data_IF_693548626719
#
_entry.id   IF_693548626719
#
_cell.length_a   1.000
_cell.length_b   1.000
_cell.length_c   1.000
_cell.angle_alpha   90.00
_cell.angle_beta   90.00
_cell.angle_gamma   90.00
#
_symmetry.space_group_name_H-M   'P 1'
#
loop_
_entity.id
_entity.type
_entity.pdbx_description
1 polymer ?
#
# COMPACT_ATOMS: atom_id res chain seq x y z
N UNK A 1 23.91 -17.98 34.35
CA UNK A 1 24.60 -17.30 33.04
C UNK A 1 23.61 -17.00 32.44
N UNK A 2 23.58 -18.40 31.40
CA UNK A 2 22.36 -18.18 30.15
C UNK A 2 20.85 -17.13 29.99
N UNK A 3 20.27 -17.53 31.18
CA UNK A 3 18.75 -16.90 31.63
C UNK A 3 19.06 -15.30 32.23
N UNK A 4 20.49 -15.09 32.69
CA UNK A 4 20.78 -13.42 32.47
C UNK A 4 21.09 -12.71 31.40
N UNK A 5 21.59 -13.38 30.14
CA UNK A 5 21.84 -12.76 29.23
C UNK A 5 20.92 -12.50 28.51
N UNK A 6 19.83 -13.81 28.51
CA UNK A 6 18.65 -14.14 27.63
C UNK A 6 17.66 -12.61 28.10
N UNK A 7 17.50 -12.53 29.54
CA UNK A 7 17.05 -11.21 30.23
C UNK A 7 17.39 -10.27 29.46
N UNK A 8 18.45 -10.04 29.42
CA UNK A 8 19.48 -8.69 29.31
C UNK A 8 18.81 -8.03 27.64
N UNK A 9 19.17 -9.13 26.92
CA UNK A 9 19.20 -8.74 25.22
C UNK A 9 17.62 -8.52 25.05
N UNK A 10 16.47 -9.15 26.17
CA UNK A 10 15.08 -9.16 25.41
C UNK A 10 15.03 -7.32 26.38
N UNK A 11 15.59 -7.23 26.98
CA UNK A 11 14.81 -5.69 27.87
C UNK A 11 15.62 -5.04 26.93
N UNK A 12 17.39 -4.92 26.83
CA UNK A 12 17.43 -3.98 25.43
C UNK A 12 16.86 -4.15 23.87
N UNK A 13 15.98 -5.39 23.76
CA UNK A 13 15.02 -5.24 22.82
C UNK A 13 13.91 -4.29 22.53
N UNK A 14 13.31 -4.32 23.71
CA UNK A 14 12.27 -3.86 24.23
C UNK A 14 12.61 -1.97 24.22
N UNK A 15 13.57 -1.50 25.13
CA UNK A 15 14.27 -0.35 25.26
C UNK A 15 14.07 0.23 23.55
N UNK A 16 14.83 -0.66 22.50
CA UNK A 16 15.21 0.25 21.49
C UNK A 16 13.72 0.00 20.74
N UNK A 17 13.11 -0.59 20.96
CA UNK A 17 11.66 -0.57 20.19
C UNK A 17 10.47 0.65 20.33
N UNK A 18 10.74 0.61 21.83
CA UNK A 18 10.18 2.10 22.72
C UNK A 18 10.69 3.74 22.18
N UNK A 19 12.37 3.38 21.97
CA UNK A 19 12.98 4.13 21.51
C UNK A 19 12.25 4.61 20.19
N UNK A 20 12.69 4.06 19.00
CA UNK A 20 12.25 3.78 17.60
C UNK A 20 11.02 4.61 17.52
N UNK A 21 9.80 3.61 18.14
CA UNK A 21 8.80 4.38 18.60
C UNK A 21 8.07 5.69 18.76
N UNK A 22 8.84 5.42 19.43
CA UNK A 22 8.67 7.27 19.78
C UNK A 22 9.58 8.64 19.01
N UNK A 23 10.57 8.46 18.62
CA UNK A 23 11.04 8.96 18.02
C UNK A 23 10.45 9.20 16.39
N UNK A 24 9.99 8.21 16.10
CA UNK A 24 9.18 8.11 14.39
C UNK A 24 7.73 8.84 14.76
N UNK A 25 7.14 8.17 16.46
CA UNK A 25 5.78 8.57 16.49
C UNK A 25 5.93 10.58 16.89
N UNK A 26 6.91 10.99 16.97
CA UNK A 26 6.92 12.07 16.80
C UNK A 26 7.03 13.22 15.58
N UNK A 27 7.90 12.64 14.66
CA UNK A 27 7.72 12.81 12.79
C UNK A 27 6.30 12.59 12.60
N UNK A 28 5.53 11.85 12.88
CA UNK A 28 3.89 11.91 12.43
C UNK A 28 3.24 12.78 13.68
N UNK A 29 3.42 13.27 14.44
CA UNK A 29 2.63 14.01 15.62
C UNK A 29 3.09 15.31 15.14
N UNK A 30 4.02 15.99 14.21
CA UNK A 30 4.66 17.15 13.32
C UNK A 30 2.79 18.02 13.19
N UNK A 31 3.06 18.97 13.25
CA UNK A 31 1.66 19.47 13.29
C UNK A 31 2.57 20.74 12.32
N UNK A 32 3.47 21.33 12.36
CA UNK A 32 4.17 22.32 11.64
C UNK A 32 5.41 21.81 10.69
N UNK A 33 5.84 22.63 9.63
CA UNK A 33 7.39 22.27 8.77
C UNK A 33 8.10 22.18 9.27
N UNK A 34 8.50 23.36 10.01
CA UNK A 34 9.59 23.61 11.33
C UNK A 34 9.28 22.52 12.25
N UNK A 35 8.45 22.02 12.92
CA UNK A 35 8.63 21.26 14.05
C UNK A 35 8.88 19.73 13.22
N UNK A 36 8.33 19.09 11.92
CA UNK A 36 8.79 18.37 11.04
C UNK A 36 10.37 18.22 10.80
N UNK A 37 10.76 19.44 10.59
CA UNK A 37 12.51 19.53 10.16
C UNK A 37 13.19 19.14 11.82
N UNK A 38 12.81 19.52 12.66
CA UNK A 38 13.70 19.46 13.60
C UNK A 38 13.52 18.17 14.33
N UNK A 39 12.37 17.51 14.65
CA UNK A 39 12.27 16.11 14.74
C UNK A 39 12.77 14.82 13.44
N UNK A 40 12.86 15.39 11.96
CA UNK A 40 13.86 14.74 11.25
C UNK A 40 15.01 14.77 11.86
N UNK A 41 15.80 16.21 12.08
CA UNK A 41 17.10 16.31 12.72
C UNK A 41 17.54 15.73 13.93
N UNK A 42 16.90 15.92 14.45
CA UNK A 42 16.89 14.73 16.06
C UNK A 42 17.13 13.32 15.26
N UNK A 43 16.08 12.61 14.68
CA UNK A 43 15.98 11.00 14.56
C UNK A 43 17.73 10.84 13.54
N UNK A 44 18.02 12.02 12.65
CA UNK A 44 18.76 11.60 12.04
C UNK A 44 20.31 12.05 12.64
N UNK A 45 20.40 12.43 13.96
CA UNK A 45 21.57 12.64 14.97
C UNK A 45 21.77 10.83 15.70
N UNK A 46 20.63 10.25 15.61
CA UNK A 46 20.84 8.86 16.38
C UNK A 46 20.26 8.07 15.23
N UNK A 47 20.70 7.80 14.04
CA UNK A 47 20.19 7.16 12.81
C UNK A 47 21.23 5.88 13.29
N UNK A 48 22.14 5.37 13.40
CA UNK A 48 23.35 4.74 13.38
C UNK A 48 22.56 3.53 14.78
N UNK A 49 22.04 4.45 15.99
CA UNK A 49 21.58 3.73 17.02
C UNK A 49 20.41 3.01 17.13
N UNK A 50 18.96 3.85 16.03
CA UNK A 50 17.86 3.75 15.68
C UNK A 50 17.31 2.43 14.55
N UNK A 51 18.53 2.34 12.96
CA UNK A 51 18.18 1.56 12.21
C UNK A 51 19.35 0.56 12.21
N UNK A 52 19.58 -0.36 13.45
CA UNK A 52 20.87 -1.32 13.72
C UNK A 52 20.22 -2.74 13.37
N UNK A 53 18.42 -2.50 13.04
CA UNK A 53 17.60 -4.02 12.98
C UNK A 53 16.96 -3.23 11.85
N UNK A 54 16.36 -4.90 11.34
CA UNK A 54 15.62 -4.59 10.37
C UNK A 54 13.63 -4.08 10.56
N UNK A 55 13.93 -4.75 11.77
CA UNK A 55 12.03 -4.11 12.42
C UNK A 55 12.54 -2.45 12.89
N UNK A 56 13.18 -1.90 12.83
CA UNK A 56 13.21 -0.44 13.12
C UNK A 56 13.26 -0.14 11.63
N UNK A 57 13.71 -0.74 10.38
CA UNK A 57 12.68 -0.16 9.28
C UNK A 57 12.35 -0.25 8.76
N UNK A 58 11.41 -1.36 9.03
CA UNK A 58 10.09 -1.36 9.17
C UNK A 58 9.06 -0.63 9.47
N UNK A 59 9.54 -0.28 10.75
CA UNK A 59 8.82 1.08 11.52
C UNK A 59 8.63 2.65 10.92
N UNK A 60 10.53 2.40 10.27
CA UNK A 60 10.42 3.94 9.59
C UNK A 60 9.70 3.87 8.32
N UNK A 61 9.48 3.02 7.28
CA UNK A 61 8.81 2.59 6.05
C UNK A 61 7.20 2.82 6.31
N UNK A 62 6.73 2.34 7.46
CA UNK A 62 5.23 3.01 7.97
C UNK A 62 5.23 4.16 8.21
N UNK A 63 6.20 4.62 9.11
CA UNK A 63 5.78 6.25 9.32
C UNK A 63 6.34 7.01 7.61
N UNK A 64 7.20 6.81 7.01
CA UNK A 64 7.03 7.67 5.55
C UNK A 64 6.10 7.17 4.59
N UNK A 65 5.53 6.26 5.04
CA UNK A 65 4.30 6.05 3.95
C UNK A 65 2.84 7.28 4.83
N UNK A 66 3.04 7.35 6.17
CA UNK A 66 1.76 8.00 6.97
C UNK A 66 1.97 9.67 6.30
N UNK A 67 3.65 10.02 6.60
CA UNK A 67 4.07 11.15 5.64
C UNK A 67 3.57 11.51 4.27
N UNK A 68 3.85 10.60 4.04
CA UNK A 68 3.28 10.40 2.22
C UNK A 68 1.86 10.73 2.28
N UNK A 69 1.07 10.27 2.84
CA UNK A 69 -0.71 10.15 2.88
C UNK A 69 -1.55 11.22 3.70
N UNK A 70 -0.05 12.00 4.19
CA UNK A 70 -0.50 13.51 4.90
C UNK A 70 -0.36 14.62 4.07
N UNK A 71 0.92 14.36 3.22
CA UNK A 71 1.67 15.60 2.17
C UNK A 71 2.12 16.46 3.35
N UNK A 72 3.30 15.86 3.93
CA UNK A 72 4.31 15.97 4.89
C UNK A 72 5.52 15.73 4.49
N UNK A 73 5.72 14.28 2.84
CA UNK A 73 6.61 13.68 2.84
C UNK A 73 7.11 14.11 1.61
N UNK A 74 6.77 15.52 0.93
CA UNK A 74 7.35 16.59 0.22
C UNK A 74 6.85 18.03 0.50
N UNK A 75 7.80 18.82 -0.71
CA UNK A 75 6.98 20.11 -0.65
C UNK A 75 5.80 20.50 -1.08
N UNK A 76 4.73 21.03 -0.46
CA UNK A 76 3.42 21.50 -1.19
C UNK A 76 3.69 22.68 -2.39
N UNK A 77 3.25 22.72 -3.52
CA UNK A 77 3.79 24.07 -4.68
C UNK A 77 1.88 24.70 -4.61
N UNK A 78 1.89 26.08 -4.35
CA UNK A 78 0.73 26.46 -4.33
C UNK A 78 0.22 26.69 -5.88
N UNK A 79 1.35 26.74 -6.66
CA UNK A 79 0.57 26.93 -8.33
C UNK A 79 0.28 25.47 -8.95
N UNK A 80 -0.35 23.99 -8.12
CA UNK A 80 -0.59 23.63 -8.69
C UNK A 80 -2.05 23.23 -8.73
N UNK A 81 -2.45 22.79 -9.72
CA UNK A 81 -4.00 22.51 -10.24
C UNK A 81 -3.97 21.55 -9.23
N UNK A 82 -5.47 22.57 -8.27
CA UNK A 82 -6.13 21.94 -7.17
C UNK A 82 -6.53 20.29 -7.83
N UNK A 83 -6.55 19.40 -6.01
CA UNK A 83 -7.69 18.24 -6.38
C UNK A 83 -8.74 18.26 -7.43
N UNK A 84 -9.26 19.32 -6.55
CA UNK A 84 -10.46 19.37 -6.93
C UNK A 84 -10.88 20.11 -8.46
N UNK A 85 -10.39 20.35 -9.31
CA UNK A 85 -10.24 20.54 -10.37
C UNK A 85 -10.08 18.92 -11.27
N UNK A 86 -9.21 18.37 -11.02
CA UNK A 86 -9.09 17.02 -11.39
C UNK A 86 -10.48 15.97 -11.21
N UNK A 87 -11.04 16.04 -9.83
CA UNK A 87 -12.30 15.47 -9.01
C UNK A 87 -13.40 16.35 -10.22
N UNK A 88 -13.59 17.40 -10.36
CA UNK A 88 -14.49 17.46 -11.32
C UNK A 88 -14.45 17.30 -13.23
N UNK A 89 -13.41 17.29 -13.38
CA UNK A 89 -12.75 16.45 -14.62
C UNK A 89 -12.94 15.31 -14.81
N UNK A 90 -12.68 14.06 -13.74
CA UNK A 90 -13.21 12.63 -13.75
C UNK A 90 -15.07 12.37 -13.94
N UNK A 91 -15.56 13.53 -12.61
CA UNK A 91 -17.63 13.68 -13.17
C UNK A 91 -17.65 13.68 -13.98
N UNK A 92 -17.33 15.03 -14.93
CA UNK A 92 -17.85 15.75 -16.11
C UNK A 92 -17.40 14.20 -17.38
N UNK A 93 -16.62 13.43 -16.97
CA UNK A 93 -16.29 12.44 -17.89
C UNK A 93 -16.82 11.43 -18.10
N UNK A 94 -16.80 10.58 -16.03
CA UNK A 94 -17.99 9.77 -15.61
C UNK A 94 -18.96 10.33 -16.25
N UNK A 95 -19.96 11.06 -16.07
CA UNK A 95 -21.68 11.50 -16.66
C UNK A 95 -21.55 11.47 -17.78
N UNK A 96 -20.88 11.63 -18.31
CA UNK A 96 -20.36 11.42 -20.36
C UNK A 96 -20.32 10.16 -20.73
N UNK A 97 -19.84 9.17 -19.85
CA UNK A 97 -19.64 7.86 -20.78
C UNK A 97 -20.84 7.38 -19.48
N UNK A 98 -21.75 7.77 -18.93
CA UNK A 98 -23.09 7.08 -17.68
C UNK A 98 -24.00 7.28 -19.60
N UNK A 99 -23.68 8.71 -19.69
CA UNK A 99 -24.83 9.42 -20.57
C UNK A 99 -25.08 8.88 -22.42
N UNK A 100 -23.91 8.07 -22.22
CA UNK A 100 -23.22 7.10 -23.69
C UNK A 100 -23.57 5.94 -23.47
N UNK A 101 -24.13 5.24 -22.46
CA UNK A 101 -24.40 4.07 -21.84
C UNK A 101 -22.71 3.00 -21.74
N UNK A 102 -21.80 3.61 -21.62
CA UNK A 102 -20.06 3.02 -21.87
C UNK A 102 -20.45 2.46 -20.55
N UNK A 103 -20.92 3.19 -19.65
CA UNK A 103 -20.79 2.53 -17.89
C UNK A 103 -21.98 2.74 -17.53
N UNK A 104 -22.31 2.13 -16.19
CA UNK A 104 -23.60 2.16 -15.81
C UNK A 104 -23.48 2.96 -14.70
N UNK A 105 -24.52 3.98 -14.12
CA UNK A 105 -24.32 4.28 -13.19
C UNK A 105 -24.66 4.16 -11.98
N UNK A 106 -23.39 4.65 -10.94
CA UNK A 106 -22.83 4.52 -9.97
C UNK A 106 -23.96 4.68 -8.34
N UNK A 107 -24.23 3.19 -8.03
CA UNK A 107 -24.89 3.73 -6.82
C UNK A 107 -24.18 5.06 -5.93
N UNK A 108 -25.82 5.68 -5.85
CA UNK A 108 -25.37 6.89 -4.59
C UNK A 108 -24.06 6.35 -3.30
N UNK A 109 -23.24 7.29 -3.03
CA UNK A 109 -22.40 7.04 -1.88
C UNK A 109 -22.72 7.70 -1.01
N UNK A 110 -22.52 7.58 0.61
CA UNK A 110 -22.91 8.45 1.39
C UNK A 110 -21.78 9.37 1.26
N UNK A 111 -22.08 10.61 1.79
CA UNK A 111 -21.08 11.77 1.82
C UNK A 111 -19.88 11.37 3.21
N UNK A 112 -18.96 12.07 2.68
CA UNK A 112 -17.41 11.90 3.58
C UNK A 112 -17.78 12.61 4.74
N UNK A 113 -18.26 11.55 6.24
CA UNK A 113 -18.37 12.48 7.47
C UNK A 113 -17.17 13.09 8.66
N UNK A 114 -16.99 13.67 9.05
CA UNK A 114 -15.34 13.97 9.80
C UNK A 114 -15.10 13.03 10.72
N UNK A 115 -15.72 11.69 11.16
CA UNK A 115 -14.95 10.77 11.40
C UNK A 115 -14.53 9.76 10.10
N UNK A 116 -14.43 10.09 9.25
CA UNK A 116 -13.35 9.82 8.56
C UNK A 116 -12.43 10.36 7.85
N UNK A 117 -12.46 11.66 8.47
CA UNK A 117 -11.31 12.51 8.34
C UNK A 117 -10.02 12.63 9.38
N UNK A 118 -9.78 11.95 9.57
CA UNK A 118 -8.62 11.93 10.76
C UNK A 118 -7.21 12.58 10.96
N UNK A 119 -6.96 13.84 9.98
CA UNK A 119 -6.79 14.86 10.15
C UNK A 119 -6.54 15.79 9.27
N UNK A 120 -6.15 17.42 8.95
CA UNK A 120 -7.23 18.01 8.02
C UNK A 120 -5.38 17.98 7.28
N UNK A 121 -6.23 18.27 5.70
CA UNK A 121 -6.02 18.30 4.84
C UNK A 121 -4.65 19.27 4.12
N UNK A 122 -3.58 19.23 3.86
CA UNK A 122 -2.65 20.36 3.06
C UNK A 122 -3.95 20.92 2.12
N UNK A 123 -3.28 22.77 2.12
CA UNK A 123 -3.92 23.41 0.71
C UNK A 123 -4.10 22.54 -0.48
N UNK A 124 -5.24 22.42 -1.16
CA UNK A 124 -5.53 21.69 -2.47
C UNK A 124 -5.33 20.37 -2.60
N UNK A 125 -5.13 19.99 -1.65
CA UNK A 125 -5.70 18.04 -1.27
C UNK A 125 -7.30 18.19 -0.92
N UNK A 126 -8.29 16.97 -1.81
CA UNK A 126 -9.14 16.39 -1.10
C UNK A 126 -9.35 15.22 -0.72
N UNK A 127 -10.86 14.81 0.32
CA UNK A 127 -11.00 13.85 0.54
C UNK A 127 -11.62 13.42 -0.57
N UNK A 128 -11.37 11.85 -0.90
CA UNK A 128 -12.29 11.26 -2.09
C UNK A 128 -12.79 9.51 -1.70
N UNK A 129 -14.09 9.42 -1.91
CA UNK A 129 -14.01 8.06 -2.16
C UNK A 129 -13.37 7.25 -3.28
N UNK A 130 -12.79 5.93 -3.08
CA UNK A 130 -12.17 5.53 -4.41
C UNK A 130 -13.17 5.41 -5.28
N UNK A 131 -14.16 4.69 -5.47
CA UNK A 131 -15.50 4.66 -6.08
C UNK A 131 -15.62 6.07 -7.00
N UNK A 132 -15.37 7.36 -6.88
CA UNK A 132 -15.01 8.74 -7.31
C UNK A 132 -14.04 8.67 -8.06
N UNK A 133 -12.64 8.15 -7.86
CA UNK A 133 -11.65 8.24 -8.63
C UNK A 133 -11.36 6.66 -9.40
N UNK A 134 -11.77 5.73 -9.25
CA UNK A 134 -11.60 4.74 -9.90
C UNK A 134 -12.59 3.80 -10.14
N UNK A 135 -12.36 2.59 -11.31
CA UNK A 135 -13.56 1.82 -10.95
C UNK A 135 -12.49 -0.16 -10.64
N UNK A 136 -14.09 -0.55 -9.73
CA UNK A 136 -13.33 -1.36 -9.29
C UNK A 136 -14.15 -2.47 -9.78
N UNK A 137 -13.56 -3.99 -10.11
CA UNK A 137 -14.15 -5.11 -10.18
C UNK A 137 -13.85 -6.34 -9.56
N UNK A 138 -14.38 -7.40 -8.55
CA UNK A 138 -14.59 -8.25 -7.82
C UNK A 138 -14.30 -9.50 -9.35
N UNK A 139 -13.17 -10.23 -9.07
CA UNK A 139 -12.50 -11.27 -9.74
C UNK A 139 -13.68 -12.77 -10.07
N UNK A 140 -12.92 -13.38 -10.94
CA UNK A 140 -14.18 -14.15 -11.42
C UNK A 140 -14.27 -15.52 -10.44
N UNK A 141 -15.39 -15.64 -10.24
CA UNK A 141 -15.77 -16.87 -8.73
C UNK A 141 -15.38 -18.52 -9.66
N UNK A 142 -14.60 -18.84 -8.91
CA UNK A 142 -14.47 -20.54 -9.41
C UNK A 142 -15.62 -21.37 -9.11
N UNK A 143 -16.25 -21.88 -10.00
CA UNK A 143 -17.62 -22.66 -9.75
C UNK A 143 -17.23 -23.92 -11.21
N UNK A 144 -16.85 -25.16 -10.68
CA UNK A 144 -16.52 -26.20 -12.00
C UNK A 144 -17.31 -26.35 -12.37
N UNK A 145 -18.90 -26.47 -12.11
CA UNK A 145 -20.15 -27.01 -12.33
C UNK A 145 -20.25 -25.51 -13.76
N UNK A 146 -20.64 -24.66 -13.59
CA UNK A 146 -20.18 -23.11 -14.23
C UNK A 146 -19.65 -22.31 -15.16
N UNK A 147 -17.91 -22.56 -14.79
CA UNK A 147 -17.28 -22.29 -15.44
C UNK A 147 -17.09 -23.20 -16.48
N UNK A 148 -17.29 -22.50 -18.16
CA UNK A 148 -16.85 -23.02 -19.05
C UNK A 148 -15.95 -22.99 -20.02
N UNK A 149 -15.16 -23.13 -21.37
CA UNK A 149 -14.21 -22.61 -22.30
C UNK A 149 -13.40 -22.54 -22.24
N UNK A 150 -12.50 -21.93 -22.58
CA UNK A 150 -10.78 -21.90 -22.46
C UNK A 150 -10.29 -21.60 -21.14
N UNK A 151 -8.97 -22.68 -20.65
CA UNK A 151 -8.23 -22.58 -19.59
C UNK A 151 -7.88 -21.13 -20.03
N UNK A 152 -7.25 -20.41 -18.94
CA UNK A 152 -6.42 -18.91 -18.84
C UNK A 152 -5.89 -18.95 -17.47
N UNK A 153 -4.68 -18.21 -17.36
CA UNK A 153 -3.88 -18.24 -16.66
C UNK A 153 -4.50 -16.94 -15.53
N UNK A 154 -4.24 -17.31 -14.16
CA UNK A 154 -5.32 -16.17 -13.48
C UNK A 154 -4.53 -16.32 -11.83
N UNK A 155 -4.77 -14.52 -11.33
CA UNK A 155 -3.70 -14.28 -10.33
C UNK A 155 -5.05 -14.72 -9.23
N UNK A 156 -4.22 -15.24 -7.77
CA UNK A 156 -4.86 -15.04 -6.45
C UNK A 156 -4.30 -14.43 -5.50
N UNK A 157 -4.88 -14.55 -3.97
CA UNK A 157 -4.40 -13.80 -3.45
C UNK A 157 -3.24 -13.96 -2.98
N UNK A 158 -3.14 -15.49 -3.03
CA UNK A 158 -1.45 -16.08 -2.59
C UNK A 158 -0.42 -15.33 -3.35
N UNK A 159 -0.31 -15.00 -4.50
CA UNK A 159 0.05 -14.08 -5.66
C UNK A 159 0.66 -13.15 -5.34
N UNK A 160 -0.60 -12.36 -4.97
CA UNK A 160 -0.51 -10.76 -4.36
C UNK A 160 -0.10 -10.32 -3.20
N UNK A 161 1.19 -9.87 -3.17
CA UNK A 161 2.38 -9.26 -2.25
C UNK A 161 2.33 -7.62 -2.05
N UNK A 162 2.62 -7.18 -0.96
CA UNK A 162 2.95 -6.05 -0.96
C UNK A 162 4.13 -5.30 -1.77
N UNK A 163 3.99 -4.76 -2.97
CA UNK A 163 5.19 -4.45 -4.21
C UNK A 163 5.64 -5.54 -5.27
N UNK A 164 4.91 -6.91 -4.95
CA UNK A 164 5.34 -7.54 -5.67
C UNK A 164 3.81 -8.50 -5.93
N UNK A 165 3.78 -8.94 -7.16
CA UNK A 165 3.15 -10.36 -7.66
C UNK A 165 3.88 -11.73 -8.06
N UNK A 166 3.53 -12.85 -7.31
CA UNK A 166 4.41 -13.86 -7.39
C UNK A 166 3.71 -14.64 -8.61
N UNK A 167 4.60 -14.92 -9.73
CA UNK A 167 4.25 -16.18 -10.60
C UNK A 167 4.83 -17.54 -10.62
N UNK A 168 4.99 -17.89 -9.28
CA UNK A 168 5.89 -18.82 -8.84
C UNK A 168 4.62 -20.15 -9.26
N UNK A 169 3.78 -20.19 -8.74
CA UNK A 169 2.32 -20.79 -8.93
C UNK A 169 1.47 -20.71 -9.21
N UNK A 170 0.98 -20.35 -10.42
CA UNK A 170 -0.22 -20.00 -11.32
C UNK A 170 -1.13 -21.09 -11.37
N UNK A 171 -2.56 -20.90 -11.60
CA UNK A 171 -3.45 -21.99 -12.12
C UNK A 171 -4.42 -21.11 -12.78
N UNK A 172 -4.69 -22.53 -13.88
CA UNK A 172 -5.93 -21.73 -14.64
C UNK A 172 -7.16 -21.61 -14.31
N UNK A 173 -8.05 -20.74 -15.06
CA UNK A 173 -9.53 -20.91 -14.75
C UNK A 173 -10.05 -20.74 -16.14
N UNK A 174 -11.31 -21.43 -16.56
CA UNK A 174 -12.06 -21.73 -17.81
C UNK A 174 -12.81 -20.49 -17.57
N UNK A 175 -12.88 -19.74 -19.00
CA UNK A 175 -13.29 -18.43 -19.32
C UNK A 175 -13.70 -18.59 -20.70
N UNK A 176 -15.29 -18.05 -21.05
CA UNK A 176 -15.63 -18.08 -21.83
C UNK A 176 -15.10 -16.58 -22.88
N UNK A 177 -15.35 -16.89 -24.54
CA UNK A 177 -14.88 -15.10 -24.63
C UNK A 177 -15.69 -13.90 -24.52
N UNK A 178 -16.74 -13.99 -24.19
CA UNK A 178 -17.29 -12.47 -23.50
C UNK A 178 -17.03 -12.27 -21.62
N UNK A 179 -16.16 -13.50 -21.57
CA UNK A 179 -15.83 -12.78 -20.33
C UNK A 179 -14.30 -12.57 -20.00
N UNK A 180 -13.24 -12.94 -20.97
CA UNK A 180 -12.30 -11.93 -21.00
C UNK A 180 -11.86 -10.43 -20.94
N UNK A 181 -12.72 -10.07 -21.60
CA UNK A 181 -12.63 -7.80 -21.99
C UNK A 181 -12.99 -7.68 -20.38
N UNK A 182 -13.51 -8.82 -19.51
CA UNK A 182 -14.02 -8.09 -18.22
C UNK A 182 -12.94 -8.36 -17.16
N UNK A 183 -12.45 -9.58 -17.39
CA UNK A 183 -11.16 -10.01 -16.22
C UNK A 183 -9.96 -9.83 -16.90
N UNK A 184 -9.43 -9.83 -17.69
CA UNK A 184 -8.27 -9.62 -18.46
C UNK A 184 -7.74 -8.37 -17.44
N UNK A 185 -5.98 -8.78 -17.50
CA UNK A 185 -5.50 -7.77 -16.33
C UNK A 185 -4.64 -6.68 -17.42
N UNK A 186 -4.45 -5.48 -17.22
CA UNK A 186 -3.67 -4.70 -17.74
C UNK A 186 -2.82 -3.70 -17.42
N UNK A 187 -1.56 -3.55 -18.00
CA UNK A 187 -0.70 -2.51 -17.57
C UNK A 187 -1.31 -1.73 -16.62
N UNK A 188 -0.72 -1.32 -15.10
CA UNK A 188 -1.17 -0.42 -14.43
C UNK A 188 -2.75 -0.57 -13.60
N UNK A 189 -3.31 -1.97 -13.73
CA UNK A 189 -4.35 -2.55 -12.87
C UNK A 189 -3.79 -2.81 -11.37
N UNK A 190 -4.39 -2.22 -10.37
CA UNK A 190 -4.01 -2.32 -9.33
C UNK A 190 -4.52 -3.47 -8.45
N UNK A 191 -4.36 -5.01 -8.15
CA UNK A 191 -4.71 -5.43 -7.33
C UNK A 191 -4.88 -5.94 -5.66
N UNK A 192 -6.53 -5.91 -5.20
CA UNK A 192 -6.01 -5.53 -4.19
C UNK A 192 -6.93 -6.79 -3.21
N UNK A 193 -6.14 -7.69 -2.37
CA UNK A 193 -6.96 -9.22 -1.57
C UNK A 193 -8.09 -8.65 -1.32
N UNK A 194 -9.09 -9.19 -1.66
CA UNK A 194 -10.76 -9.49 -0.70
C UNK A 194 -10.34 -10.25 0.48
N UNK A 195 -9.79 -11.29 0.44
CA UNK A 195 -9.75 -12.19 1.60
C UNK A 195 -8.11 -12.99 1.89
N UNK A 196 -8.06 -13.34 2.73
CA UNK A 196 -6.41 -14.16 3.63
C UNK A 196 -5.91 -13.10 3.81
N UNK A 197 -5.02 -11.67 3.36
CA UNK A 197 -4.79 -11.00 3.74
C UNK A 197 -5.69 -9.59 2.74
N UNK A 198 -7.06 -9.07 3.85
CA UNK A 198 -7.53 -7.96 2.76
C UNK A 198 -6.75 -6.98 2.78
N UNK A 199 -7.22 -6.11 1.91
CA UNK A 199 -6.15 -4.87 1.63
C UNK A 199 -4.79 -4.82 1.08
N UNK A 200 -3.76 -5.95 0.71
CA UNK A 200 -3.22 -5.96 0.69
C UNK A 200 -2.92 -6.09 -1.35
N UNK A 201 -2.10 -5.34 -1.92
CA UNK A 201 -1.91 -4.68 -3.03
C UNK A 201 -0.64 -4.96 -3.55
N UNK A 202 -0.64 -5.43 -4.95
CA UNK A 202 0.27 -4.89 -5.88
C UNK A 202 0.03 -4.32 -7.44
N UNK A 203 0.30 -3.93 -7.96
CA UNK A 203 0.32 -2.97 -9.30
C UNK A 203 0.93 -4.25 -10.81
N UNK A 204 -0.12 -5.01 -11.21
CA UNK A 204 0.15 -5.43 -12.42
C UNK A 204 1.12 -4.46 -13.59
N UNK A 205 2.08 -4.91 -14.05
CA UNK A 205 3.21 -4.21 -14.69
C UNK A 205 3.59 -4.87 -16.63
N UNK A 206 2.76 -6.19 -16.25
CA UNK A 206 3.69 -7.13 -17.41
C UNK A 206 2.77 -7.17 -18.90
N UNK A 207 2.88 -5.91 -19.70
CA UNK A 207 2.08 -5.88 -20.93
C UNK A 207 2.05 -6.72 -21.69
N UNK A 208 3.10 -8.09 -21.99
CA UNK A 208 2.73 -9.30 -22.71
C UNK A 208 2.45 -10.39 -21.83
N UNK A 209 2.39 -10.33 -20.63
CA UNK A 209 1.72 -12.01 -20.10
C UNK A 209 -0.13 -11.66 -20.09
N UNK A 210 -0.57 -12.20 -20.80
CA UNK A 210 -2.08 -12.37 -20.63
C UNK A 210 -2.56 -13.17 -19.79
N UNK A 211 -3.01 -12.05 -18.41
CA UNK A 211 -3.52 -12.65 -17.08
C UNK A 211 -4.88 -12.29 -16.53
N UNK A 212 -5.63 -13.08 -15.60
CA UNK A 212 -7.09 -13.21 -15.59
C UNK A 212 -6.96 -13.01 -13.98
N UNK A 213 -7.78 -13.12 -13.06
CA UNK A 213 -7.90 -12.97 -11.53
C UNK A 213 -9.00 -13.18 -11.13
N UNK A 214 -9.18 -14.41 -10.27
CA UNK A 214 -10.38 -14.68 -9.69
C UNK A 214 -10.70 -14.11 -8.68
N UNK A 215 -11.99 -14.12 -8.01
CA UNK A 215 -12.81 -13.32 -6.72
C UNK A 215 -11.83 -13.15 -5.82
N UNK A 216 -11.15 -13.86 -5.16
CA UNK A 216 -10.05 -13.28 -3.86
C UNK A 216 -9.26 -11.94 -4.24
N UNK A 217 -9.83 -11.64 -5.52
CA UNK A 217 -8.80 -10.42 -5.50
C UNK A 217 -10.01 -9.01 -6.24
N UNK A 218 -9.75 -7.69 -5.97
CA UNK A 218 -10.14 -7.07 -6.47
C UNK A 218 -9.17 -6.06 -7.71
N UNK A 219 -9.68 -5.83 -8.65
CA UNK A 219 -8.86 -5.19 -10.12
C UNK A 219 -9.69 -3.65 -9.47
N UNK A 220 -8.92 -2.47 -9.14
CA UNK A 220 -8.66 -0.92 -9.69
C UNK A 220 -8.16 -0.63 -10.32
N UNK A 221 -8.72 0.10 -11.25
CA UNK A 221 -8.22 1.22 -12.47
C UNK A 221 -8.22 2.74 -12.15
N UNK A 222 -7.95 3.30 -12.05
CA UNK A 222 -7.55 4.88 -11.66
C UNK A 222 -7.95 5.43 -12.75
N UNK A 223 -8.83 6.64 -12.60
CA UNK A 223 -9.36 7.48 -13.57
C UNK A 223 -8.26 9.09 -13.80
N UNK A 224 -9.04 9.56 -14.81
CA UNK A 224 -8.55 10.55 -14.66
C UNK A 224 -6.37 11.17 -14.37
N UNK A 225 -5.95 9.86 -14.83
CA UNK A 225 -4.55 10.13 -14.85
C UNK A 225 -3.63 9.57 -13.28
N UNK A 226 -4.45 9.36 -12.28
CA UNK A 226 -4.10 9.09 -10.81
C UNK A 226 -3.56 8.52 -10.89
N UNK A 227 -2.38 8.80 -9.90
CA UNK A 227 -1.41 7.58 -10.02
C UNK A 227 -1.77 6.17 -9.41
N UNK A 228 -1.77 5.24 -9.68
CA UNK A 228 -2.25 3.85 -9.25
C UNK A 228 -1.54 3.87 -7.78
N UNK A 229 -0.31 3.94 -7.62
CA UNK A 229 0.63 4.16 -6.64
C UNK A 229 0.68 4.28 -5.31
N UNK A 230 -0.43 5.71 -5.47
CA UNK A 230 -1.16 6.53 -4.70
C UNK A 230 -1.93 5.63 -3.71
N UNK A 231 -2.66 4.97 -4.77
CA UNK A 231 -3.80 4.26 -4.17
C UNK A 231 -3.04 3.03 -3.31
N UNK A 232 -2.25 2.14 -3.93
CA UNK A 232 -1.33 1.74 -3.29
C UNK A 232 -0.45 1.79 -1.85
N UNK A 233 0.04 3.27 -1.99
CA UNK A 233 0.43 3.66 -0.67
C UNK A 233 -0.61 3.78 0.57
N UNK A 234 -1.47 4.28 0.02
CA UNK A 234 -2.57 4.88 1.39
C UNK A 234 -3.20 3.63 1.73
N UNK A 235 -3.26 2.44 0.98
CA UNK A 235 -3.75 1.05 1.29
C UNK A 235 -3.08 0.26 2.43
N UNK A 236 -1.86 0.30 2.08
CA UNK A 236 -0.66 -0.14 2.82
C UNK A 236 -0.13 0.81 3.90
N UNK A 237 -0.53 2.01 4.21
CA UNK A 237 -0.22 2.75 5.47
C UNK A 237 -1.67 2.87 6.27
N UNK A 238 -2.71 2.54 5.67
CA UNK A 238 -4.16 1.93 6.41
C UNK A 238 -4.12 0.45 7.01
N UNK A 239 -3.54 0.04 6.11
CA UNK A 239 -3.29 -1.49 6.66
C UNK A 239 -2.52 -1.89 7.48
N UNK A 240 -1.20 -0.78 7.70
CA UNK A 240 0.14 -1.15 8.33
C UNK A 240 -0.28 -0.34 10.16
N UNK A 241 -1.22 0.79 10.10
CA UNK A 241 -1.82 1.54 10.83
C UNK A 241 -3.23 0.27 11.46
N UNK A 242 -3.73 -0.53 10.89
CA UNK A 242 -4.58 -1.16 11.88
C UNK A 242 -6.28 -0.48 10.98
N UNK A 243 -6.02 0.41 10.18
CA UNK A 243 -7.14 1.44 10.18
C UNK A 243 -8.25 0.61 9.09
N UNK A 244 -8.04 -0.16 7.84
CA UNK A 244 -8.31 -0.79 7.39
C UNK A 244 -9.24 -2.30 7.76
N UNK A 245 -9.30 -2.49 9.03
CA UNK A 245 -9.96 -3.34 9.93
C UNK A 245 -11.41 -2.99 9.83
N UNK A 246 -11.90 -1.59 10.21
CA UNK A 246 -13.21 -0.89 10.40
C UNK A 246 -13.93 -1.07 8.98
N UNK A 247 -13.53 -1.97 7.34
CA UNK A 247 -13.78 -2.02 6.90
C UNK A 247 -13.96 -3.25 6.58
N UNK A 248 -13.36 -4.05 6.72
CA UNK A 248 -13.55 -5.80 7.21
C UNK A 248 -14.86 -6.19 7.37
N UNK A 249 -15.72 -7.53 7.08
CA UNK A 249 -16.49 -8.32 7.13
C UNK A 249 -15.84 -9.51 7.49
N UNK A 250 -16.99 -10.39 8.29
CA UNK A 250 -16.48 -11.43 8.93
C UNK A 250 -15.66 -11.79 10.32
N UNK A 251 -16.35 -12.72 11.34
CA UNK A 251 -15.41 -12.37 12.64
C UNK A 251 -14.31 -13.33 12.26
N UNK A 252 -14.23 -14.52 11.94
CA UNK A 252 -13.10 -15.77 12.15
C UNK A 252 -12.09 -15.37 10.42
N UNK A 253 -13.04 -14.51 9.30
CA UNK A 253 -12.37 -14.89 8.57
C UNK A 253 -12.55 -13.42 7.83
N UNK A 254 -11.88 -12.18 8.04
CA UNK A 254 -12.08 -10.81 7.46
C UNK A 254 -11.88 -10.84 5.87
N UNK A 255 -13.27 -10.01 5.32
CA UNK A 255 -12.62 -9.82 3.94
C UNK A 255 -13.23 -8.59 3.65
N UNK A 256 -12.19 -7.79 2.54
CA UNK A 256 -12.89 -6.39 2.25
C UNK A 256 -13.26 -6.28 1.40
N UNK A 257 -14.43 -6.39 1.34
CA UNK A 257 -15.52 -6.54 -0.01
C UNK A 257 -15.94 -5.80 -0.69
N UNK A 258 -16.03 -5.70 -2.15
CA UNK A 258 -16.31 -4.69 -2.61
C UNK A 258 -17.60 -3.34 -2.65
N UNK A 259 -18.42 -3.62 -1.51
CA UNK A 259 -19.07 -2.16 -0.96
C UNK A 259 -18.41 -1.13 -0.38
N UNK A 260 -17.37 -1.91 0.78
CA UNK A 260 -16.92 -1.39 1.60
C UNK A 260 -15.33 -1.19 1.09
N UNK A 261 -14.71 -1.28 -0.30
CA UNK A 261 -13.93 -0.41 -0.56
C UNK A 261 -14.16 0.20 -1.93
N UNK A 262 -15.36 -0.02 -2.37
CA UNK A 262 -15.72 1.37 -2.87
C UNK A 262 -16.34 2.74 -2.09
N UNK A 263 -16.31 2.24 -0.80
CA UNK A 263 -16.05 3.76 0.08
C UNK A 263 -15.43 4.01 1.18
N UNK A 264 -13.56 3.24 0.51
CA UNK A 264 -12.62 3.28 1.38
C UNK A 264 -12.79 4.74 0.78
N UNK A 265 -11.98 5.75 1.97
CA UNK A 265 -11.32 7.35 1.64
C UNK A 265 -10.18 7.27 1.72
N UNK A 266 -9.56 8.45 0.61
CA UNK A 266 -7.95 8.90 1.06
C UNK A 266 -8.21 10.04 0.77
N UNK A 267 -7.00 10.84 1.63
CA UNK A 267 -6.80 11.95 0.68
C UNK A 267 -5.65 11.88 -0.59
N UNK A 268 -6.42 12.70 -1.44
CA UNK A 268 -6.04 13.08 -2.94
C UNK A 268 -5.09 13.95 -3.19
N UNK A 269 -3.95 14.45 -3.55
CA UNK A 269 -3.14 15.49 -3.70
C UNK A 269 -3.64 15.99 -5.37
N UNK A 270 -3.20 17.25 -5.49
CA UNK A 270 -2.84 17.90 -6.44
C UNK A 270 -1.91 16.67 -7.62
N UNK A 271 -2.57 16.27 -8.93
CA UNK A 271 -1.83 15.39 -9.80
C UNK A 271 -0.18 15.96 -10.07
N UNK A 272 0.17 17.00 -9.92
CA UNK A 272 1.77 17.09 -10.03
C UNK A 272 2.54 16.58 -8.72
N UNK A 273 1.68 16.79 -7.68
CA UNK A 273 1.95 16.23 -6.42
C UNK A 273 2.11 14.76 -5.98
N UNK A 274 1.34 14.24 -6.76
CA UNK A 274 1.30 12.53 -6.82
C UNK A 274 2.34 11.76 -7.27
N UNK A 275 2.87 12.69 -7.95
CA UNK A 275 4.03 12.65 -9.15
C UNK A 275 5.13 12.51 -8.10
N UNK A 276 5.41 13.75 -7.52
CA UNK A 276 6.72 14.37 -6.49
C UNK A 276 6.40 13.02 -5.42
N UNK A 277 5.33 12.58 -4.69
CA UNK A 277 5.54 11.62 -3.66
C UNK A 277 5.66 10.31 -4.05
N UNK A 278 5.17 10.12 -5.34
CA UNK A 278 5.52 8.64 -5.67
C UNK A 278 7.28 8.18 -6.15
N UNK A 279 7.51 9.58 -6.17
CA UNK A 279 8.60 8.90 -6.59
C UNK A 279 9.86 9.54 -5.38
N UNK A 280 9.15 9.97 -4.37
CA UNK A 280 9.96 10.33 -3.23
C UNK A 280 9.85 8.67 -2.44
N UNK A 281 8.73 8.25 -2.41
CA UNK A 281 8.85 7.06 -1.64
C UNK A 281 9.41 5.89 -2.41
N UNK A 282 9.34 5.81 -3.59
CA UNK A 282 10.13 4.75 -3.90
C UNK A 282 11.38 5.02 -4.01
N UNK A 283 12.13 5.87 -4.20
CA UNK A 283 13.63 6.45 -3.78
C UNK A 283 13.69 6.24 -2.69
N UNK A 284 13.13 6.51 -1.23
CA UNK A 284 13.03 5.76 0.27
C UNK A 284 13.59 4.74 -0.09
N UNK A 285 12.02 3.77 -0.51
CA UNK A 285 12.06 1.87 -0.33
C UNK A 285 13.50 1.92 -0.98
N UNK A 286 13.56 2.21 -1.55
CA UNK A 286 14.96 1.64 -2.55
C UNK A 286 15.98 1.39 -1.31
N UNK A 287 16.32 2.78 -0.80
CA UNK A 287 17.12 2.76 0.60
C UNK A 287 16.65 1.87 1.46
N UNK A 288 15.76 2.20 2.34
CA UNK A 288 15.30 0.95 3.13
C UNK A 288 15.96 -0.68 2.94
N UNK A 289 15.53 -0.80 1.68
CA UNK A 289 15.96 -2.35 1.13
C UNK A 289 17.60 -2.47 1.35
N UNK A 290 18.03 -1.24 0.76
CA UNK A 290 19.45 -1.13 0.75
C UNK A 290 20.38 -1.44 1.93
N UNK A 291 19.76 -0.68 3.03
CA UNK A 291 19.73 -0.32 4.52
C UNK A 291 19.97 -2.09 5.46
N UNK A 292 18.74 -2.99 5.33
CA UNK A 292 18.46 -4.40 5.31
C UNK A 292 19.38 -5.17 4.85
N UNK A 293 19.70 -5.12 3.57
CA UNK A 293 20.68 -5.71 3.06
C UNK A 293 21.57 -6.05 3.57
N UNK A 294 22.47 -4.32 3.95
CA UNK A 294 23.79 -4.19 4.54
C UNK A 294 23.85 -4.84 5.77
N UNK A 295 22.36 -4.77 6.71
CA UNK A 295 22.43 -5.82 8.22
C UNK A 295 22.57 -6.83 8.14
N UNK A 296 22.07 -7.52 7.06
CA UNK A 296 21.90 -8.75 7.10
C UNK A 296 23.25 -9.22 6.71
N UNK A 297 23.68 -8.44 5.80
CA UNK A 297 25.33 -9.42 5.57
C UNK A 297 26.18 -9.24 6.41
N UNK A 298 25.98 -7.87 7.18
CA UNK A 298 26.66 -7.70 8.48
C UNK A 298 26.30 -8.91 9.56
N UNK A 299 25.41 -9.36 9.64
CA UNK A 299 25.06 -10.11 10.68
C UNK A 299 25.55 -11.45 10.14
N UNK A 300 25.69 -12.02 8.82
CA UNK A 300 26.22 -13.14 8.44
C UNK A 300 27.35 -13.34 8.72
N UNK A 301 28.31 -11.71 8.36
CA UNK A 301 30.02 -12.14 8.50
C UNK A 301 30.37 -12.67 9.88
N UNK A 302 29.37 -11.40 10.69
CA UNK A 302 29.89 -11.79 12.21
C UNK A 302 29.36 -13.22 12.65
N UNK A 303 28.88 -13.52 11.94
CA UNK A 303 28.33 -14.90 12.49
C UNK A 303 29.44 -16.50 11.94
N UNK A 304 30.03 -16.10 10.41
CA UNK A 304 31.05 -16.81 10.19
C UNK A 304 32.29 -16.95 10.76
N UNK A 305 32.62 -15.60 11.13
CA UNK A 305 33.93 -15.19 12.17
C UNK A 305 34.06 -15.75 13.75
N UNK A 306 32.36 -15.79 13.85
CA UNK A 306 32.47 -16.36 15.07
C UNK A 306 32.54 -18.11 15.02
N UNK A 307 32.22 -18.55 14.18
CA UNK A 307 32.71 -19.93 13.85
C UNK A 307 33.44 -20.59 13.76
N UNK A 308 34.06 -19.42 12.55
CA UNK A 308 35.84 -19.67 12.15
C UNK A 308 36.84 -19.84 13.28
N UNK A 309 36.44 -18.78 14.25
CA UNK A 309 37.25 -18.84 15.23
C UNK A 309 37.28 -19.57 16.40
N UNK A 310 35.87 -20.56 16.99
CA UNK A 310 35.20 -21.76 17.85
C UNK A 310 35.87 -23.06 16.95
N UNK A 311 36.25 -23.00 15.73
CA UNK A 311 36.96 -24.12 14.85
C UNK A 311 38.58 -24.23 14.76
N UNK A 312 39.30 -22.67 15.15
CA UNK A 312 41.05 -23.00 15.58
C UNK A 312 40.47 -22.99 17.08
N UNK A 313 39.81 -23.12 17.98
CA UNK A 313 40.11 -22.89 19.23
C UNK A 313 40.08 -24.91 19.47
N UNK A 314 39.53 -25.33 18.79
CA UNK A 314 39.33 -26.70 19.06
C UNK A 314 39.49 -27.95 18.40
#
# INVERSE_FOLDING_TARGET
MKFQTECNTTLEAAQHAQLVSTLLGTLTASTTPEELAANWQRVAQHFDLLLDRPEAIDALEQTLLQLAVRGLLVPQDPTDEPASTLLQKIRTEKDRLIATGQIKRDKPLPPITDEEKPFELPVGWEWVRLANIADSRLGKMLDKAKNSGRRYPYLRNTNVQWHHIDLDDIKEISLEASELAEYRLMPGDLLICEGGYPGRCAIWRDPDREMYFQKALHRVRPRGGIAVELIAIALESDSRAGNLDKHFTGATIKHFVGQALDRYVLALPPLAEQSRIVTRVTALRRLCANLRQRLAERQSVQARLAEALVQEVA
#
